data_IF_526536609789
#
_entry.id   IF_526536609789
#
_cell.length_a   1.000
_cell.length_b   1.000
_cell.length_c   1.000
_cell.angle_alpha   90.00
_cell.angle_beta   90.00
_cell.angle_gamma   90.00
#
_symmetry.space_group_name_H-M   'P 1'
#
loop_
_entity.id
_entity.type
_entity.pdbx_description
1 polymer ?
#
# COMPACT_ATOMS: atom_id res chain seq x y z
N UNK A 1 7.43 -14.89 -16.68
CA UNK A 1 6.04 -14.69 -17.26
C UNK A 1 5.40 -13.68 -16.80
N UNK A 2 5.02 -13.21 -15.64
CA UNK A 2 4.47 -12.12 -14.97
C UNK A 2 4.96 -10.63 -14.58
N UNK A 3 6.18 -10.46 -14.90
CA UNK A 3 7.29 -9.72 -15.14
C UNK A 3 7.40 -8.46 -13.86
N UNK A 4 6.31 -8.43 -12.79
CA UNK A 4 6.43 -7.42 -11.84
C UNK A 4 6.64 -8.67 -10.37
N UNK A 5 7.23 -7.43 -9.27
CA UNK A 5 7.57 -7.82 -8.24
C UNK A 5 6.64 -7.75 -7.06
N UNK A 6 5.64 -8.53 -6.79
CA UNK A 6 4.69 -8.58 -5.63
C UNK A 6 4.89 -9.61 -4.84
N UNK A 7 5.18 -8.81 -3.44
CA UNK A 7 5.39 -9.79 -2.46
C UNK A 7 4.36 -10.74 -2.12
N UNK A 8 4.34 -11.70 -0.73
CA UNK A 8 3.51 -12.34 -0.49
C UNK A 8 2.91 -11.39 0.82
N UNK A 9 3.45 -10.32 1.54
CA UNK A 9 2.50 -9.38 1.68
C UNK A 9 2.18 -8.60 1.44
N UNK A 10 2.35 -8.19 0.18
CA UNK A 10 1.35 -7.32 -0.39
C UNK A 10 0.24 -8.43 -0.86
N UNK A 11 -0.14 -9.48 -1.21
CA UNK A 11 -0.79 -10.16 -1.52
C UNK A 11 -1.72 -10.54 0.06
N UNK A 12 -1.26 -10.61 1.23
CA UNK A 12 -1.92 -10.22 2.46
C UNK A 12 -2.83 -8.67 2.66
N UNK A 13 -2.04 -8.13 2.20
CA UNK A 13 -2.78 -6.12 2.34
C UNK A 13 -3.91 -6.71 1.45
N UNK A 14 -3.61 -7.05 0.05
CA UNK A 14 -4.86 -6.76 -1.10
C UNK A 14 -6.30 -7.51 -0.01
N UNK A 15 -5.71 -9.04 0.51
CA UNK A 15 -6.70 -9.91 0.75
C UNK A 15 -7.42 -9.02 1.81
N UNK A 16 -6.45 -8.56 2.99
CA UNK A 16 -7.15 -7.45 4.20
C UNK A 16 -8.13 -6.71 3.57
N UNK A 17 -7.82 -5.90 2.57
CA UNK A 17 -8.58 -4.77 2.09
C UNK A 17 -9.87 -5.51 1.53
N UNK A 18 -10.17 -6.43 1.04
CA UNK A 18 -11.32 -6.94 0.66
C UNK A 18 -11.60 -7.84 1.38
N UNK A 19 -11.11 -8.60 2.73
CA UNK A 19 -12.29 -8.97 3.36
C UNK A 19 -12.83 -8.26 4.35
N UNK A 20 -12.34 -6.76 4.89
CA UNK A 20 -12.45 -5.66 5.29
C UNK A 20 -13.94 -4.85 4.83
N UNK A 21 -13.68 -4.93 3.44
CA UNK A 21 -14.81 -4.26 2.60
C UNK A 21 -16.06 -5.52 2.50
N UNK A 22 -15.41 -6.87 2.53
CA UNK A 22 -16.55 -7.98 2.53
C UNK A 22 -17.06 -8.14 4.03
N UNK A 23 -17.22 -7.87 5.13
CA UNK A 23 -17.42 -7.55 5.98
C UNK A 23 -18.58 -6.73 6.06
N UNK A 24 -18.13 -5.77 5.47
CA UNK A 24 -19.17 -4.23 5.70
C UNK A 24 -20.14 -4.61 4.41
N UNK A 25 -19.82 -4.97 3.27
CA UNK A 25 -20.79 -5.14 2.39
C UNK A 25 -21.71 -6.31 1.83
N UNK A 26 -21.06 -7.40 2.47
CA UNK A 26 -21.59 -8.90 2.45
C UNK A 26 -21.49 -9.55 3.56
N UNK A 27 -21.86 -9.49 4.81
CA UNK A 27 -21.62 -10.04 5.90
C UNK A 27 -20.18 -10.82 6.04
N UNK A 28 -19.07 -10.76 5.63
CA UNK A 28 -17.82 -11.60 5.33
C UNK A 28 -17.97 -12.45 4.33
N UNK A 29 -18.83 -12.77 3.76
CA UNK A 29 -18.94 -13.67 2.90
C UNK A 29 -17.56 -13.43 1.43
N UNK A 30 -16.46 -14.13 1.64
CA UNK A 30 -15.34 -13.64 0.83
C UNK A 30 -14.97 -15.53 0.27
N UNK A 31 -14.86 -15.76 -1.20
CA UNK A 31 -13.99 -16.29 -1.54
C UNK A 31 -12.47 -16.05 -2.50
N UNK A 32 -11.48 -16.75 -2.22
CA UNK A 32 -10.68 -16.42 -3.09
C UNK A 32 -10.32 -17.82 -3.70
N UNK A 33 -10.25 -17.88 -5.30
CA UNK A 33 -9.78 -18.51 -6.48
C UNK A 33 -8.69 -18.62 -6.86
N UNK A 34 -7.86 -19.53 -7.12
CA UNK A 34 -6.41 -19.69 -7.50
C UNK A 34 -6.78 -19.54 -8.98
N UNK A 35 -5.69 -18.65 -9.70
CA UNK A 35 -6.08 -18.82 -11.39
C UNK A 35 -4.45 -18.80 -11.88
N UNK A 36 -3.76 -17.83 -12.03
CA UNK A 36 -2.37 -18.11 -12.47
C UNK A 36 -1.41 -18.54 -11.07
N UNK A 37 -0.19 -18.62 -11.61
CA UNK A 37 0.82 -18.28 -11.12
C UNK A 37 1.66 -19.77 -11.30
N UNK A 38 2.87 -19.86 -12.07
CA UNK A 38 4.00 -20.43 -12.85
C UNK A 38 5.28 -21.21 -11.54
N UNK A 39 5.90 -20.30 -10.81
CA UNK A 39 6.70 -20.09 -9.79
C UNK A 39 5.70 -20.68 -8.42
N UNK A 40 6.43 -22.39 -8.62
CA UNK A 40 5.89 -23.00 -7.32
C UNK A 40 5.86 -21.97 -5.97
N UNK A 41 7.79 -21.83 -5.63
CA UNK A 41 7.48 -21.19 -4.05
C UNK A 41 7.12 -19.90 -4.03
N UNK A 42 7.30 -18.58 -4.73
CA UNK A 42 5.84 -16.92 -4.78
C UNK A 42 4.68 -17.79 -4.80
N UNK A 43 4.18 -18.62 -5.50
CA UNK A 43 3.11 -19.00 -5.12
C UNK A 43 2.40 -19.54 -4.14
N UNK A 44 3.05 -20.57 -3.80
CA UNK A 44 2.75 -21.21 -1.94
C UNK A 44 2.44 -20.13 -1.06
N UNK A 45 4.03 -19.48 -1.37
CA UNK A 45 4.14 -18.24 -0.26
C UNK A 45 2.80 -17.21 -0.16
N UNK A 46 2.30 -16.61 -1.25
CA UNK A 46 1.27 -15.80 -1.66
C UNK A 46 -0.08 -16.47 -1.03
N UNK A 47 0.09 -17.41 -1.84
CA UNK A 47 -1.55 -18.12 -1.06
C UNK A 47 -1.58 -18.42 0.37
N UNK A 48 -0.36 -18.68 0.77
CA UNK A 48 -0.21 -18.65 2.49
C UNK A 48 -0.88 -17.33 3.20
N UNK A 49 0.38 -16.50 2.91
CA UNK A 49 -0.01 -15.31 3.09
C UNK A 49 -1.39 -15.18 3.24
N UNK A 50 -1.77 -14.95 1.66
CA UNK A 50 -3.90 -14.61 2.00
C UNK A 50 -4.35 -15.28 2.36
N UNK A 51 -4.42 -16.63 2.68
CA UNK A 51 -5.48 -17.68 2.99
C UNK A 51 -5.27 -17.48 5.00
N UNK A 52 -3.91 -16.81 5.17
CA UNK A 52 -4.02 -16.46 7.06
C UNK A 52 -4.73 -14.89 7.31
N UNK A 53 -4.88 -14.24 6.52
CA UNK A 53 -6.08 -13.46 6.53
C UNK A 53 -7.33 -13.48 6.39
N UNK A 54 -7.79 -14.58 6.01
CA UNK A 54 -9.49 -15.13 5.73
C UNK A 54 -9.21 -15.89 7.13
N UNK A 55 -8.42 -16.25 7.88
CA UNK A 55 -8.54 -17.13 9.33
C UNK A 55 -8.93 -16.05 10.31
N UNK A 56 -10.05 -16.38 11.80
CA UNK A 56 -10.24 -16.09 12.47
C UNK A 56 -9.36 -15.28 13.18
N UNK A 57 -9.55 -13.75 14.37
CA UNK A 57 -8.49 -13.17 14.41
C UNK A 57 -7.93 -14.50 15.25
N UNK A 58 -6.44 -13.96 15.48
CA UNK A 58 -5.25 -14.37 16.66
C UNK A 58 -5.06 -15.86 16.10
N UNK A 59 -5.52 -16.34 14.80
CA UNK A 59 -5.20 -18.04 14.96
C UNK A 59 -3.53 -17.52 14.29
N UNK A 60 -3.37 -16.75 13.51
CA UNK A 60 -1.74 -16.31 13.37
C UNK A 60 -1.25 -14.83 13.46
N UNK A 61 -1.16 -14.99 14.50
CA UNK A 61 -0.83 -13.44 14.87
C UNK A 61 0.21 -12.74 14.62
N UNK A 62 1.14 -13.17 13.81
CA UNK A 62 2.52 -12.80 13.06
C UNK A 62 2.28 -13.06 11.16
N UNK A 63 1.49 -13.60 11.01
CA UNK A 63 1.25 -13.16 10.00
C UNK A 63 0.08 -12.54 9.39
N UNK A 64 -0.80 -12.25 10.63
CA UNK A 64 -2.55 -11.65 9.86
C UNK A 64 -2.11 -9.84 10.05
N UNK A 65 -2.76 -9.32 9.20
CA UNK A 65 -2.82 -7.89 9.18
C UNK A 65 -3.93 -7.52 9.40
N UNK A 66 -3.70 -6.88 10.96
CA UNK A 66 -4.86 -6.11 12.08
C UNK A 66 -5.02 -4.71 11.79
N UNK A 67 -4.07 -4.11 11.17
CA UNK A 67 -4.22 -2.66 10.75
C UNK A 67 -3.40 -2.19 9.50
N UNK A 68 -4.03 -1.74 8.96
CA UNK A 68 -2.89 -0.96 7.58
C UNK A 68 -1.85 0.03 7.95
N UNK A 69 -1.87 0.70 9.42
CA UNK A 69 -0.58 1.46 9.96
C UNK A 69 0.84 1.12 9.98
N UNK A 70 1.50 1.79 9.22
CA UNK A 70 2.80 1.65 8.83
C UNK A 70 3.13 0.10 7.42
N UNK A 71 2.23 -0.25 6.73
CA UNK A 71 2.31 -1.37 6.57
C UNK A 71 3.28 -1.11 5.12
N UNK A 72 3.23 0.17 4.68
CA UNK A 72 3.72 0.38 3.04
C UNK A 72 5.00 0.68 3.23
N UNK A 73 5.85 0.88 2.38
CA UNK A 73 6.98 1.91 2.51
C UNK A 73 6.90 2.85 1.40
N UNK A 74 7.97 3.92 1.63
CA UNK A 74 7.83 5.52 0.89
C UNK A 74 7.85 5.33 -0.62
N UNK A 75 7.52 4.01 -1.04
CA UNK A 75 8.24 3.80 -2.49
C UNK A 75 6.89 4.35 -3.07
N UNK A 76 6.89 5.40 -4.29
CA UNK A 76 5.64 5.41 -5.33
C UNK A 76 5.63 4.88 -6.39
N UNK A 77 4.64 4.79 -6.45
CA UNK A 77 4.04 4.97 -8.09
C UNK A 77 4.97 4.74 -8.93
N UNK A 78 5.14 4.23 -9.95
CA UNK A 78 5.68 4.81 -11.37
C UNK A 78 5.34 5.21 -12.05
N UNK A 79 5.42 5.92 -13.49
CA UNK A 79 4.77 6.96 -13.99
C UNK A 79 3.34 5.92 -14.54
N UNK A 80 3.94 4.72 -15.46
CA UNK A 80 3.04 4.05 -16.05
C UNK A 80 1.73 3.36 -15.25
N UNK A 81 2.10 3.05 -14.31
CA UNK A 81 0.95 3.15 -12.88
C UNK A 81 0.10 3.92 -12.88
N UNK A 82 0.54 5.21 -12.95
CA UNK A 82 0.05 6.57 -12.51
C UNK A 82 -1.05 6.75 -13.72
N UNK A 83 -0.71 6.86 -14.71
CA UNK A 83 -0.70 7.20 -16.39
C UNK A 83 -2.05 6.13 -16.24
N UNK A 84 -2.01 4.20 -16.27
CA UNK A 84 -2.86 3.52 -16.42
C UNK A 84 -4.30 4.00 -15.36
N UNK A 85 -3.78 4.42 -13.70
CA UNK A 85 -4.89 4.07 -13.10
C UNK A 85 -5.81 5.80 -13.52
N UNK A 86 -5.40 6.76 -14.09
CA UNK A 86 -5.53 8.01 -14.62
C UNK A 86 -6.95 7.94 -15.91
N UNK A 87 -6.34 6.75 -16.76
CA UNK A 87 -6.90 6.55 -17.41
C UNK A 87 -8.15 5.46 -17.18
N UNK A 88 -7.94 4.81 -16.71
CA UNK A 88 -8.87 3.70 -15.67
C UNK A 88 -10.45 5.17 -15.20
N UNK A 89 -10.07 5.80 -14.37
CA UNK A 89 -10.56 6.59 -13.60
C UNK A 89 -11.41 7.26 -14.60
N UNK A 90 -10.88 7.92 -15.36
CA UNK A 90 -11.24 8.89 -16.78
C UNK A 90 -12.81 7.77 -17.19
N UNK A 91 -12.23 6.65 -17.72
CA UNK A 91 -13.33 5.71 -18.15
C UNK A 91 -14.38 5.50 -16.96
N UNK A 92 -14.06 5.24 -15.92
CA UNK A 92 -15.03 4.72 -15.34
C UNK A 92 -15.98 5.68 -14.55
N UNK A 93 -15.29 7.12 -14.73
CA UNK A 93 -16.18 8.42 -13.93
C UNK A 93 -17.81 8.62 -14.71
N UNK A 94 -17.81 7.71 -15.73
CA UNK A 94 -18.90 7.57 -16.40
C UNK A 94 -20.07 6.80 -15.64
N UNK A 95 -19.43 6.18 -14.92
CA UNK A 95 -20.54 5.17 -14.42
C UNK A 95 -20.45 5.13 -13.13
N UNK A 96 -19.46 5.50 -12.17
CA UNK A 96 -18.89 5.23 -10.78
C UNK A 96 -18.82 7.37 -10.58
N UNK A 97 -19.70 7.43 -9.37
CA UNK A 97 -19.46 8.91 -8.43
C UNK A 97 -18.07 8.70 -8.14
N UNK A 98 -17.36 9.41 -8.72
CA UNK A 98 -15.44 9.58 -8.15
C UNK A 98 -15.44 11.30 -8.28
N UNK A 99 -14.91 11.38 -7.33
CA UNK A 99 -14.42 12.74 -7.27
C UNK A 99 -13.55 13.23 -8.17
N UNK A 100 -14.31 14.86 -8.44
CA UNK A 100 -13.27 15.61 -9.80
C UNK A 100 -12.01 15.61 -9.31
N UNK A 101 -11.65 15.69 -8.20
CA UNK A 101 -10.08 15.30 -7.40
C UNK A 101 -9.09 14.44 -8.46
N UNK A 102 -9.64 13.14 -8.15
CA UNK A 102 -9.21 12.00 -9.01
C UNK A 102 -9.33 12.36 -10.08
N UNK A 103 -10.51 12.70 -11.06
CA UNK A 103 -9.97 13.09 -12.32
C UNK A 103 -8.84 14.35 -13.01
N UNK A 104 -8.77 15.43 -11.98
CA UNK A 104 -7.70 16.27 -12.27
C UNK A 104 -5.90 15.58 -13.16
N UNK A 105 -5.79 16.28 -13.79
CA UNK A 105 -4.35 16.43 -14.19
C UNK A 105 -3.19 16.99 -13.04
N UNK A 106 -3.61 17.59 -12.05
CA UNK A 106 -2.82 17.40 -11.16
C UNK A 106 -2.84 16.59 -9.77
N UNK A 107 -3.52 15.27 -10.07
CA UNK A 107 -4.31 14.14 -9.05
C UNK A 107 -2.67 13.73 -8.47
N UNK A 108 -2.55 13.60 -7.41
CA UNK A 108 -1.24 12.69 -6.77
C UNK A 108 -2.36 11.59 -5.80
N UNK A 109 -1.96 10.56 -6.28
CA UNK A 109 -2.27 9.35 -5.24
C UNK A 109 -1.88 9.76 -4.26
N UNK A 110 -2.42 9.86 -2.77
CA UNK A 110 -2.19 9.76 -1.66
C UNK A 110 -2.44 8.92 -0.27
N UNK A 111 -1.81 7.79 -0.21
CA UNK A 111 -2.19 6.63 0.51
C UNK A 111 -2.11 7.81 2.09
N UNK A 112 -3.24 6.95 2.76
CA UNK A 112 -3.55 7.77 3.90
C UNK A 112 -1.74 7.78 4.65
N UNK A 113 -1.52 9.03 5.49
CA UNK A 113 -0.38 8.75 5.90
C UNK A 113 0.42 8.19 7.16
N UNK A 114 -0.72 7.45 8.13
CA UNK A 114 -0.86 6.46 8.51
C UNK A 114 -0.51 5.23 8.07
N UNK A 115 -1.03 4.38 7.04
CA UNK A 115 -0.35 3.14 6.11
C UNK A 115 1.21 3.58 6.25
N UNK A 116 1.97 4.80 5.96
CA UNK A 116 3.18 5.13 5.11
C UNK A 116 4.24 4.17 6.75
N UNK A 117 5.10 3.83 6.09
CA UNK A 117 6.32 3.28 7.20
C UNK A 117 7.17 4.44 7.71
N UNK A 118 6.81 5.32 8.68
CA UNK A 118 7.01 6.34 8.96
C UNK A 118 9.05 6.43 9.15
N UNK A 119 9.42 5.55 9.75
CA UNK A 119 11.04 4.73 9.69
C UNK A 119 11.38 4.86 8.95
N UNK A 120 11.49 5.28 7.20
CA UNK A 120 12.49 5.20 6.32
C UNK A 120 13.42 6.60 6.31
N UNK A 121 14.75 6.35 6.12
CA UNK A 121 15.61 7.56 5.98
C UNK A 121 15.21 8.58 5.08
N UNK A 122 14.19 7.90 4.04
CA UNK A 122 13.26 9.14 3.23
C UNK A 122 12.10 9.96 3.54
N UNK A 123 11.69 9.27 4.83
CA UNK A 123 10.45 9.82 5.59
C UNK A 123 10.90 10.96 6.84
N UNK A 124 11.96 10.83 7.05
CA UNK A 124 12.32 11.56 8.28
C UNK A 124 12.02 13.26 7.81
N UNK A 125 11.50 13.57 8.56
CA UNK A 125 11.21 15.28 8.80
C UNK A 125 12.73 16.04 8.29
N UNK A 126 13.01 16.80 7.45
CA UNK A 126 14.45 17.41 7.75
C UNK A 126 14.61 18.12 8.41
N UNK A 127 15.71 17.62 9.53
CA UNK A 127 15.74 18.47 10.85
C UNK A 127 15.77 19.83 10.55
N UNK A 128 15.02 20.72 11.20
CA UNK A 128 15.57 22.30 10.96
C UNK A 128 16.99 22.07 10.95
N UNK A 129 17.93 22.59 10.17
CA UNK A 129 19.10 23.34 9.94
C UNK A 129 18.92 24.28 11.45
N UNK A 130 19.49 23.88 12.62
CA UNK A 130 19.98 24.73 13.56
C UNK A 130 20.86 25.75 12.98
N UNK A 131 20.61 27.04 12.65
CA UNK A 131 22.21 28.05 11.98
C UNK A 131 23.46 27.76 12.99
N UNK A 132 24.24 27.24 11.90
CA UNK A 132 25.30 26.89 12.94
C UNK A 132 25.87 28.16 13.55
N UNK A 133 26.22 28.23 14.51
CA UNK A 133 26.84 30.07 15.49
C UNK A 133 28.43 29.34 14.82
N UNK A 134 28.70 29.55 14.09
CA UNK A 134 30.26 29.94 14.28
C UNK A 134 30.72 30.54 15.03
N UNK A 135 31.70 29.96 15.86
CA UNK A 135 31.94 30.32 16.60
C UNK A 135 32.92 31.54 16.46
N UNK A 136 33.33 33.05 16.67
CA UNK A 136 33.74 34.07 16.31
C UNK A 136 34.54 34.12 17.50
N UNK A 137 36.17 33.92 16.71
CA UNK A 137 37.16 34.01 17.37
C UNK A 137 37.82 35.61 17.48
N UNK A 138 37.36 35.97 18.74
CA UNK A 138 38.27 37.23 18.56
C UNK A 138 39.76 37.40 18.29
N UNK A 139 40.35 37.75 17.53
CA UNK A 139 41.92 38.07 17.57
C UNK A 139 42.39 39.08 17.97
N UNK A 140 43.53 38.53 18.71
CA UNK A 140 44.13 40.01 19.72
C UNK A 140 44.30 41.12 18.14
#
# INVERSE_FOLDING_TARGET
LGGYNMTPRGYALLTKMVKDLANELCDGRLALTLEGGYELQPLASSCAASVAQLLPLNTLPDQQITTFKRTLNAVKPNMGAVESFAQVAFIQKKYWNLSDAICSPSFKFNLPSDWRATDSISTRPKRDKKPIKVPVVEGY
#
